data_IF_150872817735
#
_entry.id   IF_150872817735
#
_cell.length_a   1.000
_cell.length_b   1.000
_cell.length_c   1.000
_cell.angle_alpha   90.00
_cell.angle_beta   90.00
_cell.angle_gamma   90.00
#
_symmetry.space_group_name_H-M   'P 1'
#
loop_
_entity.id
_entity.type
_entity.pdbx_description
1 polymer ?
#
# COMPACT_ATOMS: atom_id res chain seq x y z
N UNK A 1 -7.11 12.10 -15.96
CA UNK A 1 -5.82 11.83 -15.00
C UNK A 1 -6.02 10.62 -14.01
N UNK A 2 -5.49 9.65 -13.87
CA UNK A 2 -5.60 8.45 -12.89
C UNK A 2 -6.14 9.51 -11.45
N UNK A 3 -6.78 8.99 -10.75
CA UNK A 3 -7.18 9.43 -9.45
C UNK A 3 -6.79 8.44 -8.67
N UNK A 4 -5.80 8.40 -7.73
CA UNK A 4 -5.65 7.35 -6.29
C UNK A 4 -7.14 6.86 -5.91
N UNK A 5 -7.51 5.56 -5.89
CA UNK A 5 -8.77 4.78 -4.92
C UNK A 5 -8.16 3.81 -4.21
N UNK A 6 -8.98 3.99 -2.84
CA UNK A 6 -9.29 2.70 -2.00
C UNK A 6 -10.08 2.12 -1.42
N UNK A 7 -10.05 0.83 -1.89
CA UNK A 7 -11.37 -0.29 -1.71
C UNK A 7 -11.12 -1.14 -0.53
N UNK A 8 -11.83 -1.50 0.01
CA UNK A 8 -11.58 -2.19 1.54
C UNK A 8 -13.08 -3.67 1.41
N UNK A 9 -12.36 -4.52 1.38
CA UNK A 9 -14.07 -5.59 1.85
C UNK A 9 -13.61 -6.20 2.92
N UNK A 10 -13.46 -5.98 3.58
CA UNK A 10 -13.20 -6.08 4.87
C UNK A 10 -12.31 -7.04 5.64
N UNK A 11 -11.29 -8.06 4.58
CA UNK A 11 -10.15 -8.76 4.72
C UNK A 11 -8.98 -8.25 3.66
N UNK A 12 -9.85 -7.47 2.95
CA UNK A 12 -8.44 -7.08 1.90
C UNK A 12 -8.29 -5.58 1.40
N UNK A 13 -7.51 -4.75 1.79
CA UNK A 13 -7.56 -3.16 1.45
C UNK A 13 -6.64 -3.08 0.00
N UNK A 14 -7.43 -3.00 -1.09
CA UNK A 14 -6.63 -2.11 -2.59
C UNK A 14 -6.49 -0.67 -2.64
N UNK A 15 -4.92 -0.49 -2.56
CA UNK A 15 -5.07 0.85 -2.57
C UNK A 15 -4.45 1.24 -4.33
N UNK A 16 -4.98 1.80 -5.20
CA UNK A 16 -4.23 2.25 -6.09
C UNK A 16 -3.68 3.82 -6.03
N UNK A 17 -2.55 3.89 -6.26
CA UNK A 17 -1.52 4.97 -5.98
C UNK A 17 -1.16 5.99 -7.55
N UNK A 18 -1.77 5.56 -8.83
CA UNK A 18 -1.95 6.09 -9.20
C UNK A 18 -2.15 7.90 -9.47
N UNK A 19 -1.79 8.44 -10.30
CA UNK A 19 -2.21 9.97 -9.81
C UNK A 19 -1.34 10.84 -9.00
N UNK A 20 -1.05 9.75 -7.74
CA UNK A 20 0.41 10.06 -6.54
C UNK A 20 1.41 10.77 -6.53
N UNK A 21 2.10 11.88 -5.75
CA UNK A 21 3.75 12.11 -6.17
C UNK A 21 4.25 10.93 -5.64
N UNK A 22 5.46 10.65 -5.78
CA UNK A 22 6.73 9.67 -4.95
C UNK A 22 6.13 9.85 -3.50
N UNK A 23 6.34 10.73 -3.08
CA UNK A 23 6.15 10.58 -1.64
C UNK A 23 5.07 10.63 -0.89
N UNK A 24 4.16 11.33 -1.76
CA UNK A 24 2.49 11.16 -1.21
C UNK A 24 2.67 9.16 -1.42
N UNK A 25 2.98 8.94 -2.45
CA UNK A 25 2.19 7.22 -2.52
C UNK A 25 2.94 6.52 -1.62
N UNK A 26 3.92 6.79 -0.84
CA UNK A 26 4.61 6.04 0.24
C UNK A 26 3.55 6.65 1.70
N UNK A 27 3.52 7.60 1.86
CA UNK A 27 2.64 8.24 3.28
C UNK A 27 1.24 7.29 2.86
N UNK A 28 0.60 7.36 2.10
CA UNK A 28 -0.87 7.20 1.57
C UNK A 28 -0.29 5.68 2.19
N UNK A 29 0.59 4.55 1.77
CA UNK A 29 0.83 3.38 1.30
C UNK A 29 0.92 3.31 3.14
N UNK A 30 1.97 3.89 4.11
CA UNK A 30 2.04 3.28 5.05
C UNK A 30 1.49 3.54 6.41
N UNK A 31 0.14 4.61 6.00
CA UNK A 31 -0.93 5.27 6.50
C UNK A 31 -1.87 4.17 6.50
N UNK A 32 -2.37 3.69 5.27
CA UNK A 32 -2.99 2.00 4.71
C UNK A 32 -2.74 1.06 5.51
N UNK A 33 -1.24 0.60 5.48
CA UNK A 33 -0.82 -0.62 6.11
C UNK A 33 -1.14 -0.34 7.47
N UNK A 34 -0.64 0.29 8.66
CA UNK A 34 -1.35 0.54 9.73
C UNK A 34 -2.35 0.50 10.15
N UNK A 35 -3.18 1.44 9.38
CA UNK A 35 -4.45 1.24 9.75
C UNK A 35 -5.37 -0.25 9.44
N UNK A 36 -4.97 -0.78 7.95
CA UNK A 36 -5.20 -2.49 7.96
C UNK A 36 -4.71 -3.18 8.99
N UNK A 37 -3.98 -3.11 9.46
CA UNK A 37 -3.61 -3.78 10.62
C UNK A 37 -3.88 -3.94 11.92
N UNK A 38 -4.22 -2.61 12.06
CA UNK A 38 -4.90 -2.02 13.48
C UNK A 38 -6.54 -2.13 13.44
N UNK A 39 -7.33 -2.53 12.04
CA UNK A 39 -8.81 -2.92 11.48
C UNK A 39 -8.67 -4.76 11.63
N UNK A 40 -7.67 -5.22 11.54
CA UNK A 40 -7.43 -6.64 11.36
C UNK A 40 -7.60 -6.82 10.14
N UNK A 41 -7.19 -6.76 9.28
CA UNK A 41 -6.95 -6.52 7.52
C UNK A 41 -5.92 -8.01 7.42
N UNK A 42 -6.05 -8.50 6.74
CA UNK A 42 -4.83 -10.09 6.78
C UNK A 42 -4.19 -9.12 5.21
N UNK A 43 -4.92 -8.22 4.44
CA UNK A 43 -4.14 -8.05 3.17
C UNK A 43 -4.22 -6.36 2.67
N UNK A 44 -2.56 -5.83 2.30
CA UNK A 44 -2.86 -4.77 1.70
C UNK A 44 -2.26 -5.20 0.21
N UNK A 45 -3.28 -4.75 -0.78
CA UNK A 45 -2.93 -5.07 -2.12
C UNK A 45 -2.46 -3.35 -2.65
N UNK A 46 -1.27 -2.87 -2.91
CA UNK A 46 -0.45 -1.94 -3.07
C UNK A 46 -0.50 -2.37 -5.11
N UNK A 47 -1.48 -0.84 -6.00
CA UNK A 47 -1.18 -0.54 -7.22
C UNK A 47 -0.80 0.15 -7.79
N UNK A 48 0.63 0.16 -7.98
CA UNK A 48 1.32 0.95 -7.87
C UNK A 48 1.92 1.79 -9.84
N UNK A 49 1.02 0.55 -10.61
CA UNK A 49 1.32 0.89 -11.90
C UNK A 49 2.75 0.10 -12.57
N UNK A 50 2.59 0.47 -13.57
CA UNK A 50 3.90 -0.07 -14.31
C UNK A 50 4.87 0.97 -14.75
N UNK A 51 4.80 2.09 -13.97
CA UNK A 51 6.06 3.21 -14.30
C UNK A 51 6.93 2.94 -15.19
N UNK A 52 6.86 3.11 -16.52
CA UNK A 52 8.22 3.19 -17.38
C UNK A 52 9.13 4.32 -17.50
N UNK A 53 10.31 4.06 -16.90
CA UNK A 53 11.13 4.63 -16.50
C UNK A 53 11.61 5.40 -17.86
N UNK A 54 11.74 6.81 -18.18
CA UNK A 54 12.73 7.72 -18.84
C UNK A 54 13.47 7.84 -17.82
N UNK A 55 14.79 7.57 -17.42
CA UNK A 55 15.69 7.79 -16.95
C UNK A 55 15.80 7.81 -15.25
N UNK A 56 16.66 8.50 -14.73
CA UNK A 56 17.12 8.42 -13.17
C UNK A 56 15.67 8.99 -12.02
N UNK A 57 14.94 8.94 -12.87
CA UNK A 57 13.99 9.70 -11.94
C UNK A 57 13.15 8.90 -11.53
N UNK A 58 13.07 8.66 -9.58
CA UNK A 58 12.92 8.14 -8.68
C UNK A 58 10.88 8.00 -9.12
N UNK A 59 10.88 6.24 -8.92
CA UNK A 59 9.12 6.00 -9.16
C UNK A 59 8.44 5.23 -8.16
N UNK A 60 7.37 5.61 -7.92
CA UNK A 60 6.72 4.96 -7.28
C UNK A 60 6.82 3.73 -6.73
N UNK A 61 6.89 2.68 -7.73
CA UNK A 61 7.60 1.49 -7.42
C UNK A 61 8.89 1.26 -7.16
N UNK A 62 10.06 1.92 -7.73
CA UNK A 62 11.47 1.90 -6.90
C UNK A 62 11.59 2.27 -5.51
N UNK A 63 11.03 3.46 -5.01
CA UNK A 63 10.71 3.60 -3.56
C UNK A 63 9.94 2.67 -2.89
N UNK A 64 9.14 2.60 -3.14
CA UNK A 64 8.22 0.90 -2.45
C UNK A 64 9.41 -0.29 -2.57
N UNK A 65 9.46 -0.77 -3.08
CA UNK A 65 10.89 -1.29 -3.37
C UNK A 65 12.17 -1.38 -2.53
N UNK A 66 12.46 -0.12 -2.63
CA UNK A 66 13.82 0.26 -1.82
C UNK A 66 13.35 0.53 -0.01
N UNK A 67 11.48 0.68 0.13
CA UNK A 67 11.34 0.51 1.46
C UNK A 67 11.10 -0.68 1.98
N UNK A 68 10.91 -1.69 0.88
CA UNK A 68 10.83 -3.33 1.66
C UNK A 68 12.12 -3.63 2.37
N UNK A 69 12.84 -3.20 0.88
CA UNK A 69 14.60 -3.85 1.07
C UNK A 69 15.32 -3.65 2.25
N UNK A 70 14.56 -1.99 2.66
CA UNK A 70 15.12 -1.46 4.05
C UNK A 70 14.43 -2.39 4.85
N UNK A 71 12.98 -2.69 4.99
CA UNK A 71 12.70 -3.63 6.40
C UNK A 71 11.45 -2.62 6.33
N UNK A 72 11.63 -1.74 6.88
CA UNK A 72 10.26 -0.46 7.29
C UNK A 72 9.15 -1.00 6.50
N UNK A 73 8.71 -1.64 5.66
CA UNK A 73 7.51 -2.02 5.21
C UNK A 73 6.97 -3.60 5.38
N UNK A 74 8.33 -4.30 5.71
CA UNK A 74 8.24 -5.95 5.56
C UNK A 74 7.93 -5.73 7.37
N UNK A 75 8.38 -4.95 7.94
CA UNK A 75 8.32 -5.49 9.39
C UNK A 75 6.66 -5.83 9.87
N UNK A 76 5.52 -5.15 9.02
CA UNK A 76 4.56 -5.36 9.07
C UNK A 76 3.96 -6.45 8.26
N UNK A 77 4.56 -7.31 7.57
CA UNK A 77 4.74 -8.06 6.53
C UNK A 77 4.59 -9.13 6.62
N UNK A 78 3.93 -10.32 6.73
CA UNK A 78 4.58 -12.07 7.22
C UNK A 78 5.07 -12.22 5.79
N UNK A 79 4.19 -11.61 4.41
CA UNK A 79 5.08 -12.27 3.08
C UNK A 79 4.67 -11.25 2.23
N UNK A 80 5.58 -10.93 1.62
CA UNK A 80 5.13 -9.87 0.42
C UNK A 80 5.56 -10.34 -0.88
N UNK A 81 4.27 -10.01 -1.86
CA UNK A 81 3.93 -10.85 -3.54
C UNK A 81 4.84 -9.91 -4.10
N UNK A 82 5.60 -9.55 -4.68
CA UNK A 82 5.89 -8.47 -5.58
C UNK A 82 5.56 -9.10 -6.82
N UNK A 83 4.48 -7.78 -7.72
CA UNK A 83 4.10 -8.11 -9.22
C UNK A 83 4.76 -6.95 -10.49
N UNK A 84 4.01 -6.85 -10.98
CA UNK A 84 4.80 -5.99 -12.13
C UNK A 84 4.48 -4.62 -11.78
N UNK A 85 3.12 -4.44 -11.34
CA UNK A 85 2.39 -3.12 -11.51
C UNK A 85 1.29 -3.03 -9.75
N UNK A 86 1.65 -4.39 -9.14
CA UNK A 86 1.14 -4.70 -7.88
C UNK A 86 1.87 -5.26 -6.78
N UNK A 87 2.15 -4.84 -5.71
CA UNK A 87 2.42 -5.06 -4.32
C UNK A 87 1.40 -5.42 -3.67
N UNK A 88 1.30 -6.41 -2.63
CA UNK A 88 0.07 -7.22 -1.72
C UNK A 88 1.43 -7.33 -0.74
N UNK A 89 1.17 -7.16 0.61
CA UNK A 89 1.54 -7.29 1.59
C UNK A 89 0.38 -8.01 2.31
N UNK A 90 1.29 -9.29 2.86
CA UNK A 90 0.10 -10.25 4.17
C UNK A 90 0.48 -9.53 5.35
N UNK A 91 -0.33 -9.08 6.21
CA UNK A 91 -0.63 -8.71 7.46
C UNK A 91 -0.83 -9.55 8.59
N UNK A 92 0.20 -9.60 9.44
CA UNK A 92 -0.09 -9.81 10.88
C UNK A 92 -1.36 -9.83 10.78
N UNK A 93 -2.16 -11.04 11.66
CA UNK A 93 -4.07 -10.52 12.23
C UNK A 93 -3.43 -11.19 13.48
N UNK A 94 -3.09 -9.84 14.27
CA UNK A 94 -2.66 -9.87 15.93
C UNK A 94 -3.77 -9.02 16.22
N UNK A 95 -4.36 -8.22 15.78
CA UNK A 95 -5.44 -7.10 16.07
C UNK A 95 -6.97 -8.26 15.95
N UNK A 96 -8.33 -7.54 16.90
CA UNK A 96 -9.64 -8.10 17.04
C UNK A 96 -9.75 -7.09 15.01
N UNK A 97 -10.78 -8.24 14.21
CA UNK A 97 -11.29 -7.90 13.28
C UNK A 97 -12.41 -6.44 13.66
N UNK A 98 -12.30 -4.93 13.19
CA UNK A 98 -12.77 -4.07 12.92
C UNK A 98 -14.21 -3.94 11.82
N UNK A 99 -15.43 -4.04 11.49
CA UNK A 99 -15.77 -3.81 10.38
C UNK A 99 -15.93 -2.20 9.52
N UNK A 100 -15.39 -1.64 10.27
CA UNK A 100 -15.42 -0.15 9.71
C UNK A 100 -14.47 -0.30 8.49
N UNK A 101 -15.13 0.25 7.38
CA UNK A 101 -13.91 -0.05 6.26
C UNK A 101 -13.59 0.90 6.38
N UNK A 102 -11.95 0.93 5.58
CA UNK A 102 -10.61 1.69 5.19
C UNK A 102 -11.49 2.94 4.07
N UNK A 103 -11.13 3.94 4.28
CA UNK A 103 -11.35 4.90 2.74
C UNK A 103 -10.40 5.65 3.09
N UNK A 104 -10.30 6.17 1.69
CA UNK A 104 -8.96 7.16 1.24
C UNK A 104 -9.20 8.34 2.14
N UNK A 105 -10.12 8.96 1.98
CA UNK A 105 -10.02 9.87 3.60
C UNK A 105 -9.38 9.79 4.99
N UNK A 106 -9.40 8.03 5.13
CA UNK A 106 -8.81 7.93 6.45
C UNK A 106 -7.29 8.00 6.57
N UNK A 107 -6.68 7.84 4.90
CA UNK A 107 -5.09 7.69 4.74
C UNK A 107 -4.54 9.30 3.85
N UNK A 108 -5.74 9.77 3.61
CA UNK A 108 -4.93 11.17 3.03
C UNK A 108 -6.28 12.50 3.27
N UNK A 109 -5.69 13.40 4.73
CA UNK A 109 -6.35 14.35 4.63
C UNK A 109 -6.33 15.50 3.54
#
# INVERSE_FOLDING_TARGET
MATPTLDDDGSTVTLDLHGLSVDEALDVTYTTLRLAESRGRSQLKVIHGSSTTQGQRRTIKSALHDQLDRGSLGSHATNIIRSRDTLTLALDLTAPSDPTPITLRDVRP
#
